data_IF_485670408026
#
_entry.id   IF_485670408026
#
_cell.length_a   1.000
_cell.length_b   1.000
_cell.length_c   1.000
_cell.angle_alpha   90.00
_cell.angle_beta   90.00
_cell.angle_gamma   90.00
#
_symmetry.space_group_name_H-M   'P 1'
#
loop_
_entity.id
_entity.type
_entity.pdbx_description
1 polymer ?
#
# COMPACT_ATOMS: atom_id res chain seq x y z
N UNK A 1 -16.95 -19.80 1.77
CA UNK A 1 -15.98 -19.74 1.46
C UNK A 1 -14.66 -18.90 0.51
N UNK A 2 -16.15 -17.43 -0.25
CA UNK A 2 -15.38 -16.18 -0.99
C UNK A 2 -14.70 -15.47 0.34
N UNK A 3 -14.81 -15.36 1.60
CA UNK A 3 -13.92 -14.69 2.50
C UNK A 3 -11.86 -14.66 2.72
N UNK A 4 -11.75 -16.45 1.83
CA UNK A 4 -10.83 -16.64 1.55
C UNK A 4 -10.10 -15.76 0.57
N UNK A 5 -10.84 -14.82 0.03
CA UNK A 5 -10.51 -14.18 -1.43
C UNK A 5 -9.70 -13.14 -0.85
N UNK A 6 -9.58 -12.81 0.60
CA UNK A 6 -9.08 -11.27 0.79
C UNK A 6 -7.02 -11.90 1.20
N UNK A 7 -7.00 -13.03 1.75
CA UNK A 7 -5.71 -13.28 2.19
C UNK A 7 -5.08 -14.27 0.82
N UNK A 8 -5.81 -14.84 -0.09
CA UNK A 8 -5.15 -14.82 -1.38
C UNK A 8 -4.62 -13.74 -2.33
N UNK A 9 -5.89 -12.63 -2.50
CA UNK A 9 -5.66 -11.55 -3.24
C UNK A 9 -4.19 -11.09 -2.00
N UNK A 10 -4.11 -10.47 -1.07
CA UNK A 10 -2.62 -9.88 -0.33
C UNK A 10 -1.44 -10.94 -0.70
N UNK A 11 -1.54 -12.09 -0.51
CA UNK A 11 -0.69 -12.90 -0.97
C UNK A 11 -0.16 -12.88 -2.56
N UNK A 12 -1.18 -13.06 -3.59
CA UNK A 12 -1.11 -12.89 -5.17
C UNK A 12 -0.33 -11.29 -5.55
N UNK A 13 -0.96 -9.85 -5.20
CA UNK A 13 -0.38 -8.77 -4.83
C UNK A 13 1.44 -8.69 -4.34
N UNK A 14 1.73 -9.29 -3.27
CA UNK A 14 2.68 -9.23 -2.14
C UNK A 14 3.74 -10.02 -3.70
N UNK A 15 3.23 -11.27 -4.08
CA UNK A 15 4.19 -11.85 -5.41
C UNK A 15 4.47 -11.37 -6.45
N UNK A 16 3.33 -10.60 -7.15
CA UNK A 16 3.61 -9.80 -7.98
C UNK A 16 4.25 -8.86 -7.82
N UNK A 17 3.96 -7.60 -6.55
CA UNK A 17 5.51 -6.83 -6.41
C UNK A 17 6.76 -7.78 -6.33
N UNK A 18 6.98 -8.32 -5.70
CA UNK A 18 8.50 -9.16 -5.73
C UNK A 18 8.63 -9.50 -7.17
N UNK A 19 8.16 -10.07 -8.36
CA UNK A 19 8.07 -10.43 -9.47
C UNK A 19 8.21 -8.89 -10.72
N UNK A 20 7.65 -8.24 -10.06
CA UNK A 20 7.80 -6.82 -10.85
C UNK A 20 9.03 -6.54 -10.85
N UNK A 21 9.49 -6.28 -9.18
CA UNK A 21 10.74 -5.42 -8.86
C UNK A 21 11.83 -5.89 -9.25
N UNK A 22 12.15 -7.70 -9.88
CA UNK A 22 12.87 -7.91 -10.78
C UNK A 22 13.00 -7.97 -12.22
N UNK A 23 12.07 -7.01 -12.78
CA UNK A 23 12.06 -7.26 -13.79
C UNK A 23 11.90 -5.85 -14.67
N UNK A 24 11.59 -5.20 -13.75
CA UNK A 24 11.03 -3.58 -14.22
C UNK A 24 12.64 -2.84 -13.93
N UNK A 25 12.92 -2.53 -14.80
CA UNK A 25 14.42 -1.41 -14.70
C UNK A 25 13.81 -0.01 -15.10
N UNK A 26 12.74 0.86 -14.96
CA UNK A 26 12.02 2.21 -15.28
C UNK A 26 12.30 3.10 -13.98
N UNK A 27 12.14 4.08 -14.00
CA UNK A 27 11.91 5.11 -12.71
C UNK A 27 10.55 5.08 -12.42
N UNK A 28 9.18 4.93 -12.85
CA UNK A 28 8.37 4.68 -12.23
C UNK A 28 7.61 3.82 -11.27
N UNK A 29 8.14 3.25 -10.14
CA UNK A 29 7.82 2.53 -9.72
C UNK A 29 6.48 2.61 -8.71
N UNK A 30 6.27 1.35 -8.00
CA UNK A 30 4.49 1.41 -7.59
C UNK A 30 4.97 0.35 -6.01
N UNK A 31 3.68 0.34 -5.47
CA UNK A 31 3.93 -0.72 -4.33
C UNK A 31 2.13 -1.01 -4.17
N UNK A 32 2.02 -2.57 -4.62
CA UNK A 32 0.85 -2.95 -4.53
C UNK A 32 -0.27 -3.10 -3.55
N UNK A 33 0.78 -4.31 -2.63
CA UNK A 33 0.25 -4.10 -2.02
C UNK A 33 -0.05 -3.19 -0.89
N UNK A 34 0.29 -2.09 -0.34
CA UNK A 34 0.18 -0.76 -0.16
C UNK A 34 -1.30 -0.22 -0.59
N UNK A 35 -1.46 -0.20 -1.75
CA UNK A 35 -2.80 0.83 -2.83
C UNK A 35 -3.92 -0.18 -2.19
N UNK A 36 -3.72 -1.68 -2.25
CA UNK A 36 -4.61 -2.82 -1.66
C UNK A 36 -5.33 -2.79 -0.13
N UNK A 37 -3.83 -2.44 0.77
CA UNK A 37 -4.22 -2.13 2.17
C UNK A 37 -5.36 -0.79 2.24
N UNK A 38 -4.70 0.38 1.99
CA UNK A 38 -5.52 1.37 1.62
C UNK A 38 -6.71 1.25 0.95
N UNK A 39 -6.91 1.04 -0.13
CA UNK A 39 -8.15 0.76 -0.87
C UNK A 39 -9.05 -0.31 0.33
N UNK A 40 -8.26 -1.25 0.89
CA UNK A 40 -9.56 -2.45 1.68
C UNK A 40 -10.17 -1.16 3.26
N UNK A 41 -8.47 -0.65 3.50
CA UNK A 41 -9.38 0.39 4.78
C UNK A 41 -9.97 1.10 4.24
N UNK A 42 -10.37 2.08 3.65
CA UNK A 42 -11.07 2.53 3.04
C UNK A 42 -12.66 2.01 3.00
N UNK A 43 -12.89 0.63 2.42
CA UNK A 43 -14.14 -0.10 2.41
C UNK A 43 -14.58 -0.89 3.90
N UNK A 44 -13.22 -1.39 4.75
CA UNK A 44 -13.93 -2.01 6.18
C UNK A 44 -13.43 -1.05 7.50
N UNK A 45 -12.74 -0.36 7.14
CA UNK A 45 -12.13 0.90 8.40
C UNK A 45 -11.23 0.44 9.29
N UNK A 46 -11.19 1.49 10.06
CA UNK A 46 -9.52 1.64 11.08
C UNK A 46 -8.87 -0.02 11.51
N UNK A 47 -10.35 -0.32 12.21
CA UNK A 47 -9.50 -1.37 12.31
C UNK A 47 -8.92 -3.06 11.68
N UNK A 48 -9.78 -3.56 10.53
CA UNK A 48 -9.69 -4.34 9.80
C UNK A 48 -8.04 -3.91 8.64
N UNK A 49 -8.44 -2.38 8.47
CA UNK A 49 -7.11 -1.30 7.68
C UNK A 49 -5.86 -2.28 8.56
N UNK A 50 -5.85 -1.72 9.99
CA UNK A 50 -4.28 -2.14 10.94
C UNK A 50 -4.36 -3.41 10.45
N UNK A 51 -5.09 -4.19 10.71
CA UNK A 51 -4.61 -5.59 10.69
C UNK A 51 -4.51 -6.24 9.49
N UNK A 52 -4.94 -6.20 8.42
CA UNK A 52 -4.40 -6.81 7.48
C UNK A 52 -2.93 -5.54 7.26
N UNK A 53 -3.13 -4.32 7.46
CA UNK A 53 -1.45 -3.79 6.98
C UNK A 53 -0.13 -4.00 8.28
N UNK A 54 -0.85 -5.20 9.13
CA UNK A 54 -0.11 -5.39 10.16
C UNK A 54 0.50 -6.74 9.52
N UNK A 55 -0.54 -7.42 8.83
CA UNK A 55 -0.32 -8.66 8.32
C UNK A 55 0.23 -9.18 7.12
N UNK A 56 -0.15 -8.02 6.15
CA UNK A 56 0.69 -7.95 5.30
C UNK A 56 2.11 -7.41 4.96
N UNK A 57 2.49 -6.42 5.59
CA UNK A 57 3.51 -5.89 6.02
C UNK A 57 4.44 -6.80 6.94
N UNK A 58 4.04 -7.76 7.67
CA UNK A 58 4.78 -8.43 8.11
C UNK A 58 5.64 -9.93 7.29
N UNK A 59 4.62 -10.10 6.26
CA UNK A 59 4.95 -11.16 5.15
C UNK A 59 5.73 -9.84 4.63
N UNK A 60 5.53 -8.82 3.64
CA UNK A 60 6.94 -8.45 3.33
C UNK A 60 8.02 -7.87 3.92
N UNK A 61 8.10 -7.57 4.67
CA UNK A 61 9.41 -7.60 5.93
C UNK A 61 10.27 -9.08 5.85
N UNK A 62 9.54 -9.99 5.75
CA UNK A 62 10.02 -11.43 5.95
C UNK A 62 10.38 -11.45 4.39
N UNK A 63 9.80 -10.83 3.37
CA UNK A 63 10.44 -11.39 2.35
C UNK A 63 11.53 -10.62 1.17
N UNK A 64 11.91 -9.08 2.20
CA UNK A 64 12.41 -8.17 1.27
C UNK A 64 14.00 -8.31 2.34
N UNK A 65 14.99 -8.12 1.88
CA UNK A 65 16.05 -7.77 2.49
C UNK A 65 16.29 -6.32 3.24
N UNK A 66 15.30 -5.72 3.48
CA UNK A 66 15.65 -4.51 4.24
C UNK A 66 15.14 -4.35 5.53
N UNK A 67 14.71 -3.15 6.12
CA UNK A 67 15.11 -3.37 7.59
C UNK A 67 13.37 -3.96 8.04
N UNK A 68 13.99 -4.95 8.74
CA UNK A 68 12.63 -5.72 9.36
C UNK A 68 11.96 -5.23 10.50
N UNK A 69 10.60 -5.07 10.17
CA UNK A 69 9.25 -3.75 10.58
C UNK A 69 9.39 -2.86 10.18
N UNK A 70 9.69 -2.05 9.33
CA UNK A 70 9.75 -0.80 8.00
C UNK A 70 8.32 -0.94 7.88
N UNK A 71 8.12 -2.47 7.33
CA UNK A 71 6.69 -2.64 6.33
C UNK A 71 5.44 -2.82 7.18
N UNK A 72 5.18 -3.57 8.63
CA UNK A 72 4.87 -4.06 8.89
C UNK A 72 4.12 -2.73 10.12
N UNK A 73 5.27 -1.73 10.53
CA UNK A 73 4.53 -0.30 11.44
C UNK A 73 4.10 0.26 10.52
N UNK A 74 4.55 0.73 9.10
CA UNK A 74 4.06 2.01 8.28
C UNK A 74 2.94 1.65 7.65
N UNK A 75 2.68 0.39 7.24
CA UNK A 75 1.41 -0.36 6.84
C UNK A 75 0.21 -0.16 7.48
N UNK A 76 0.46 -0.73 8.82
CA UNK A 76 -0.45 -0.66 10.02
C UNK A 76 -0.82 0.58 10.21
N UNK A 77 -0.23 1.50 10.11
CA UNK A 77 -0.27 3.13 10.73
C UNK A 77 -1.17 3.29 9.46
N UNK A 78 -1.05 3.38 8.42
CA UNK A 78 -1.73 3.73 7.08
C UNK A 78 -2.80 3.37 6.77
N UNK A 79 -3.31 2.00 6.97
CA UNK A 79 -4.32 0.55 7.03
C UNK A 79 -5.12 1.82 8.02
N UNK A 80 -4.64 1.81 9.85
CA UNK A 80 -5.24 2.90 10.46
C UNK A 80 -6.09 4.12 10.07
N UNK A 81 -5.11 5.06 9.72
CA UNK A 81 -5.53 6.70 9.32
C UNK A 81 -6.57 6.29 7.98
N UNK A 82 -5.89 6.11 7.19
CA UNK A 82 -7.24 5.51 5.81
C UNK A 82 -8.44 5.02 6.33
N UNK A 83 -8.58 4.48 6.60
CA UNK A 83 -9.89 3.29 7.47
C UNK A 83 -10.65 4.40 8.28
N UNK A 84 -9.61 5.12 9.19
CA UNK A 84 -10.52 5.98 10.26
C UNK A 84 -10.85 7.55 9.23
N UNK A 85 -10.28 7.79 8.04
CA UNK A 85 -10.64 9.24 7.91
C UNK A 85 -11.75 8.44 6.26
N UNK A 86 -12.23 7.46 5.96
CA UNK A 86 -12.83 6.80 5.31
C UNK A 86 -13.91 7.74 4.84
N UNK A 87 -14.98 8.41 5.74
CA UNK A 87 -15.94 9.04 5.42
C UNK A 87 -15.51 10.32 4.52
N UNK A 88 -14.49 11.21 4.58
CA UNK A 88 -14.22 12.20 4.04
C UNK A 88 -13.50 11.85 2.77
N UNK A 89 -12.88 10.61 2.67
CA UNK A 89 -12.17 10.35 1.52
C UNK A 89 -13.07 9.55 0.66
N UNK A 90 -14.26 8.92 1.17
CA UNK A 90 -14.83 8.13 0.37
C UNK A 90 -15.93 9.15 -0.44
N UNK A 91 -16.07 10.46 0.00
CA UNK A 91 -17.26 11.06 -0.85
C UNK A 91 -16.30 11.81 -2.00
N UNK A 92 -15.18 11.55 -2.02
CA UNK A 92 -14.44 12.71 -2.62
C UNK A 92 -14.28 11.85 -4.49
N UNK A 93 -13.60 12.71 -5.21
CA UNK A 93 -13.47 12.63 -6.66
C UNK A 93 -12.12 11.36 -6.71
N UNK A 94 -11.78 11.09 -7.68
CA UNK A 94 -10.78 10.95 -7.85
C UNK A 94 -9.30 11.44 -7.87
N UNK A 95 -9.05 12.64 -8.03
CA UNK A 95 -8.36 13.24 -7.80
C UNK A 95 -7.68 13.38 -6.02
N UNK A 96 -8.74 12.87 -4.82
CA UNK A 96 -8.25 13.00 -3.41
C UNK A 96 -8.07 11.69 -3.13
N UNK A 97 -8.35 10.38 -4.05
CA UNK A 97 -7.69 9.60 -4.20
C UNK A 97 -6.34 9.32 -3.88
N UNK A 98 -5.97 10.13 -5.34
CA UNK A 98 -4.55 10.36 -5.93
C UNK A 98 -3.99 11.10 -4.83
N UNK A 99 -3.75 11.80 -4.55
CA UNK A 99 -3.59 12.83 -3.40
C UNK A 99 -3.45 12.15 -1.94
N UNK A 100 -4.70 11.89 -1.66
CA UNK A 100 -3.79 11.53 -0.31
C UNK A 100 -2.76 9.90 -0.84
N UNK A 101 -2.61 9.18 -1.55
CA UNK A 101 -1.89 7.76 -1.48
C UNK A 101 -0.69 8.74 -1.76
N UNK A 102 -0.52 10.16 -3.04
CA UNK A 102 0.70 10.77 -2.88
C UNK A 102 1.25 11.33 -1.41
N UNK A 103 0.58 11.48 -0.58
CA UNK A 103 1.29 11.83 0.58
C UNK A 103 1.53 10.93 1.75
N UNK A 104 0.96 9.81 1.16
CA UNK A 104 1.31 8.66 2.47
C UNK A 104 2.64 7.71 1.41
N UNK A 105 2.97 8.10 0.79
CA UNK A 105 3.56 7.20 -0.37
C UNK A 105 4.92 8.10 -0.02
N UNK A 106 5.05 9.73 -0.09
CA UNK A 106 6.12 10.65 -0.19
C UNK A 106 6.39 10.64 1.64
N UNK A 107 5.19 11.02 2.51
CA UNK A 107 5.84 10.08 4.10
C UNK A 107 6.29 8.74 4.55
N UNK A 108 6.03 7.84 3.95
CA UNK A 108 6.51 6.30 4.00
C UNK A 108 8.16 6.65 3.17
N UNK A 109 8.53 7.52 1.81
CA UNK A 109 9.97 7.35 1.69
C UNK A 109 10.71 8.68 2.46
N UNK A 110 10.01 9.25 3.01
CA UNK A 110 10.73 10.44 3.79
C UNK A 110 11.22 9.48 4.95
N UNK A 111 10.54 8.59 5.30
CA UNK A 111 11.05 8.09 6.78
C UNK A 111 11.95 6.82 6.37
N UNK A 112 11.69 6.19 5.14
CA UNK A 112 13.03 5.31 4.67
C UNK A 112 14.06 5.92 4.60
N UNK A 113 14.11 7.28 3.67
CA UNK A 113 15.44 7.81 3.67
C UNK A 113 15.90 7.91 4.57
N UNK A 114 15.70 8.46 6.30
CA UNK A 114 16.34 8.52 7.41
C UNK A 114 16.95 7.71 7.70
N UNK A 115 16.82 6.13 7.68
CA UNK A 115 16.68 5.19 7.78
C UNK A 115 17.89 4.67 6.95
N UNK A 116 17.87 4.73 5.68
CA UNK A 116 19.24 4.81 4.79
C UNK A 116 20.49 5.69 4.62
N UNK A 117 20.29 6.89 5.21
CA UNK A 117 20.90 7.87 5.55
C UNK A 117 21.78 7.42 6.61
N UNK A 118 21.18 6.83 7.96
CA UNK A 118 21.88 6.22 8.95
C UNK A 118 22.56 4.89 8.62
N UNK A 119 22.20 4.02 8.09
CA UNK A 119 22.85 3.06 7.46
C UNK A 119 24.04 2.77 6.53
N UNK A 120 24.20 3.99 5.32
CA UNK A 120 25.26 4.49 5.13
C UNK A 120 26.06 5.21 5.41
N UNK A 121 25.87 5.65 6.91
CA UNK A 121 26.66 6.48 7.85
C UNK A 121 26.98 7.34 7.43
N UNK A 122 26.29 8.29 6.97
CA UNK A 122 25.77 9.94 6.52
C UNK A 122 26.48 10.23 5.15
N UNK A 123 26.33 9.20 3.91
CA UNK A 123 26.60 9.36 2.80
C UNK A 123 25.50 10.12 1.93
N UNK A 124 25.69 11.52 1.81
CA UNK A 124 24.74 12.14 1.64
C UNK A 124 24.31 12.28 0.44
N UNK A 125 26.02 11.47 -0.73
CA UNK A 125 25.92 11.60 -1.84
C UNK A 125 24.53 10.85 -2.85
N UNK A 126 24.27 10.03 -1.75
CA UNK A 126 22.83 9.06 -2.01
C UNK A 126 21.18 9.96 -2.55
N UNK A 127 21.41 10.98 -1.94
CA UNK A 127 20.10 12.03 -1.86
C UNK A 127 19.31 12.15 -3.21
N UNK A 128 19.82 12.52 -4.17
CA UNK A 128 19.30 12.98 -5.29
C UNK A 128 18.58 12.11 -5.61
N UNK A 129 19.46 10.93 -6.13
CA UNK A 129 19.04 9.27 -6.88
C UNK A 129 17.89 8.90 -5.88
N UNK A 130 18.24 8.71 -4.43
CA UNK A 130 16.78 8.62 -3.77
C UNK A 130 15.57 9.08 -3.97
N UNK A 131 15.73 10.73 -3.72
CA UNK A 131 14.21 11.58 -3.99
C UNK A 131 14.26 11.51 -4.98
N UNK A 132 14.91 11.26 -6.32
CA UNK A 132 14.43 10.96 -7.45
C UNK A 132 13.25 10.19 -7.77
N UNK A 133 14.40 8.80 -7.59
CA UNK A 133 13.44 7.79 -7.38
C UNK A 133 11.92 7.57 -6.69
N UNK A 134 11.84 8.16 -5.61
CA UNK A 134 10.65 8.77 -4.79
C UNK A 134 9.57 9.08 -5.55
N UNK A 135 9.78 10.17 -6.17
CA UNK A 135 8.97 10.83 -7.28
C UNK A 135 8.26 10.22 -8.02
N UNK A 136 8.57 9.01 -8.91
CA UNK A 136 8.96 7.58 -9.52
C UNK A 136 7.63 6.82 -8.93
N UNK A 137 8.18 6.38 -7.53
CA UNK A 137 7.49 5.99 -6.64
C UNK A 137 5.78 6.43 -6.44
N UNK A 138 5.82 7.73 -5.83
CA UNK A 138 5.07 8.22 -5.67
C UNK A 138 3.96 8.52 -7.11
N UNK A 139 4.04 8.95 -8.28
CA UNK A 139 3.76 9.19 -8.95
C UNK A 139 3.06 7.86 -9.20
N UNK A 140 3.92 6.47 -9.82
CA UNK A 140 3.14 5.00 -9.51
C UNK A 140 2.29 4.53 -8.89
N UNK A 141 2.24 5.00 -7.81
CA UNK A 141 1.54 4.77 -6.72
C UNK A 141 -0.38 5.46 -6.95
N UNK A 142 0.12 6.93 -7.04
CA UNK A 142 -0.87 7.84 -7.51
C UNK A 142 -1.62 7.58 -9.09
N UNK A 143 -1.24 7.04 -10.00
CA UNK A 143 -1.69 6.52 -11.35
C UNK A 143 -2.30 4.88 -10.80
N UNK A 144 -1.76 4.12 -10.37
CA UNK A 144 -2.35 2.73 -9.60
C UNK A 144 -3.07 2.42 -8.46
N UNK A 145 -3.30 3.68 -8.00
CA UNK A 145 -4.58 3.49 -6.95
C UNK A 145 -5.59 3.64 -7.18
N UNK A 146 -6.25 4.17 -8.50
CA UNK A 146 -7.82 4.14 -9.10
C UNK A 146 -8.56 2.79 -9.50
N UNK A 147 -7.55 2.19 -10.75
CA UNK A 147 -7.52 0.67 -10.81
C UNK A 147 -7.66 -0.30 -9.88
N UNK A 148 -6.62 0.14 -8.60
CA UNK A 148 -6.39 -1.15 -7.66
C UNK A 148 -7.97 -0.82 -6.81
N UNK A 149 -7.95 0.45 -6.44
CA UNK A 149 -9.65 0.53 -5.60
C UNK A 149 -10.50 0.25 -6.37
N UNK A 150 -10.85 0.26 -7.62
CA UNK A 150 -11.88 -0.52 -8.75
C UNK A 150 -11.95 -1.89 -7.98
N UNK A 151 -10.90 -2.55 -8.60
CA UNK A 151 -10.86 -4.10 -8.42
C UNK A 151 -11.27 -4.53 -6.73
N UNK A 152 -10.43 -3.65 -5.43
CA UNK A 152 -10.74 -4.35 -4.37
C UNK A 152 -12.30 -3.60 -4.56
N UNK A 153 -12.43 -2.63 -4.74
CA UNK A 153 -14.18 -2.66 -4.46
C UNK A 153 -14.78 -3.30 -4.74
N UNK A 154 -15.26 -4.02 -6.70
CA UNK A 154 -15.55 -4.79 -7.02
C UNK A 154 -15.78 -5.97 -5.98
N UNK A 155 -14.33 -6.58 -5.74
CA UNK A 155 -14.19 -8.02 -4.71
C UNK A 155 -15.20 -7.76 -3.61
N UNK A 156 -15.45 -6.77 -3.25
CA UNK A 156 -16.08 -6.07 -1.85
C UNK A 156 -17.59 -6.77 -2.19
N UNK A 157 -17.83 -6.14 -3.11
CA UNK A 157 -19.54 -6.19 -3.35
C UNK A 157 -19.69 -7.69 -4.25
N UNK A 158 -18.86 -8.24 -4.32
CA UNK A 158 -18.96 -9.41 -5.06
C UNK A 158 -19.24 -10.36 -3.31
N UNK A 159 -18.39 -10.12 -2.47
CA UNK A 159 -18.26 -10.99 -1.43
C UNK A 159 -19.17 -10.68 -0.65
N UNK A 160 -20.07 -9.67 -0.80
CA UNK A 160 -21.29 -9.22 0.49
C UNK A 160 -22.66 -9.74 -0.38
N UNK A 161 -23.02 -9.81 -1.92
CA UNK A 161 -23.70 -10.00 -2.43
C UNK A 161 -24.59 -11.84 -2.06
N UNK A 162 -23.21 -12.45 -1.81
CA UNK A 162 -23.82 -13.87 -0.80
C UNK A 162 -24.50 -13.84 0.79
N UNK A 163 -23.70 -12.65 1.45
CA UNK A 163 -24.16 -12.62 2.56
C UNK A 163 -25.62 -12.56 2.89
N UNK A 164 -26.70 -11.48 1.47
CA UNK A 164 -28.07 -11.35 1.75
C UNK A 164 -28.88 -12.63 1.04
N UNK A 165 -27.74 -13.50 0.28
CA UNK A 165 -28.67 -14.94 -0.28
C UNK A 165 -28.96 -16.05 1.26
N UNK A 166 -28.18 -15.67 2.06
CA UNK A 166 -28.00 -16.86 2.92
C UNK A 166 -29.12 -16.31 4.38
N UNK A 167 -29.67 -15.00 4.23
CA UNK A 167 -30.37 -14.39 5.53
C UNK A 167 -32.24 -14.52 5.32
#
# INVERSE_FOLDING_TARGET
MRRLIWPVLFLFLVVVQGAASVFYTGWLSFDLPLLAIYSYALLKGKLFGAAVGLAVGLVQDAMTTGIFGFHMLTRTVIGYFIGAGKEKIFKDKLSLHAATIGICSAAIRFLYWWIEVIRSGGRWGLFLDFSWASIGYCLGNMLLIVPMFLVVKWLYIWTQKDEITYK
#
